data_IF_479331142420
#
_entry.id   IF_479331142420
#
_cell.length_a   1.000
_cell.length_b   1.000
_cell.length_c   1.000
_cell.angle_alpha   90.00
_cell.angle_beta   90.00
_cell.angle_gamma   90.00
#
_symmetry.space_group_name_H-M   'P 1'
#
loop_
_entity.id
_entity.type
_entity.pdbx_description
1 polymer ?
#
# COMPACT_ATOMS: atom_id res chain seq x y z
N UNK A 1 3.58 22.63 -1.09
CA UNK A 1 3.57 21.39 -1.44
C UNK A 1 3.58 20.42 -0.77
N UNK A 2 2.24 19.88 -1.01
CA UNK A 2 1.69 18.42 -0.10
C UNK A 2 2.60 17.35 -0.38
N UNK A 3 2.53 16.72 0.75
CA UNK A 3 3.12 15.18 0.44
C UNK A 3 2.16 13.74 0.28
N UNK A 4 2.53 13.20 -1.07
CA UNK A 4 1.37 12.67 -1.67
C UNK A 4 1.27 11.37 -0.79
N UNK A 5 0.10 11.30 -0.86
CA UNK A 5 -0.95 9.96 0.36
C UNK A 5 0.21 9.02 0.21
N UNK A 6 0.47 8.37 -0.77
CA UNK A 6 1.48 7.11 -0.89
C UNK A 6 2.89 7.36 -0.18
N UNK A 7 3.51 8.54 -0.68
CA UNK A 7 4.49 9.19 0.51
C UNK A 7 4.66 9.16 1.77
N UNK A 8 3.48 9.72 2.54
CA UNK A 8 3.19 9.65 3.60
C UNK A 8 3.00 8.02 4.51
N UNK A 9 2.19 7.31 3.32
CA UNK A 9 2.50 5.97 3.94
C UNK A 9 3.32 5.28 3.96
N UNK A 10 4.20 5.43 3.13
CA UNK A 10 5.65 4.58 2.89
C UNK A 10 6.93 5.44 4.17
N UNK A 11 6.33 6.83 4.81
CA UNK A 11 7.40 7.52 5.58
C UNK A 11 6.56 6.66 6.75
N UNK A 12 5.06 6.62 7.21
CA UNK A 12 4.99 5.75 8.26
C UNK A 12 5.12 4.00 8.54
N UNK A 13 4.58 3.73 7.57
CA UNK A 13 5.34 1.90 7.27
C UNK A 13 7.17 2.31 7.45
N UNK A 14 7.78 2.91 6.93
CA UNK A 14 9.50 3.15 7.04
C UNK A 14 9.61 3.18 8.59
N UNK A 15 9.16 4.39 9.45
CA UNK A 15 8.90 4.42 11.35
C UNK A 15 8.42 3.33 11.48
N UNK A 16 7.65 2.31 11.05
CA UNK A 16 6.80 1.44 11.81
C UNK A 16 8.12 0.19 12.75
N UNK A 17 8.39 0.26 13.84
CA UNK A 17 9.35 -0.65 14.28
C UNK A 17 8.94 -2.62 14.01
N UNK A 18 6.99 -1.97 14.22
CA UNK A 18 6.29 -3.11 13.97
C UNK A 18 6.26 -3.87 12.70
N UNK A 19 6.21 -3.37 11.85
CA UNK A 19 6.06 -3.60 10.02
C UNK A 19 8.05 -4.04 9.94
N UNK A 20 8.59 -3.38 10.28
CA UNK A 20 10.23 -3.81 10.22
C UNK A 20 10.29 -5.20 11.09
N UNK A 21 10.28 -5.29 12.21
CA UNK A 21 10.08 -6.62 12.88
C UNK A 21 9.47 -7.54 12.07
N UNK A 22 8.31 -7.37 11.83
CA UNK A 22 7.48 -8.38 10.53
C UNK A 22 8.21 -8.70 9.49
N UNK A 23 8.98 -7.41 9.13
CA UNK A 23 9.60 -8.22 7.37
C UNK A 23 10.71 -8.86 7.91
N UNK A 24 11.36 -8.94 9.20
CA UNK A 24 12.46 -9.39 9.83
C UNK A 24 12.51 -10.81 10.23
N UNK A 25 11.26 -10.85 10.64
CA UNK A 25 10.42 -12.49 11.01
C UNK A 25 10.23 -12.89 10.36
N UNK A 26 9.87 -12.08 8.90
CA UNK A 26 9.02 -12.79 7.58
C UNK A 26 10.20 -13.05 7.12
N UNK A 27 11.46 -12.78 6.99
CA UNK A 27 12.49 -13.19 5.97
C UNK A 27 13.34 -14.41 6.66
N UNK A 28 13.30 -14.35 7.79
CA UNK A 28 14.14 -15.28 8.81
C UNK A 28 13.13 -16.94 8.17
N UNK A 29 12.11 -16.23 8.29
CA UNK A 29 11.25 -17.98 8.33
C UNK A 29 10.98 -18.25 7.17
N UNK A 30 11.57 -17.33 5.53
CA UNK A 30 11.15 -18.12 4.66
C UNK A 30 12.78 -18.07 4.54
N UNK A 31 13.56 -17.47 5.19
CA UNK A 31 14.89 -18.54 4.94
C UNK A 31 15.17 -19.65 5.59
N UNK A 32 14.54 -20.16 6.94
CA UNK A 32 14.30 -21.18 7.74
C UNK A 32 13.82 -22.29 6.68
N UNK A 33 12.46 -22.02 6.04
CA UNK A 33 11.91 -23.02 4.85
C UNK A 33 12.50 -23.33 3.56
N UNK A 34 13.78 -22.92 3.58
CA UNK A 34 15.01 -23.15 2.59
C UNK A 34 15.82 -23.84 3.13
N UNK A 35 16.12 -23.92 4.28
CA UNK A 35 17.16 -24.50 5.12
C UNK A 35 18.27 -23.74 5.17
N UNK A 36 18.52 -22.57 4.83
CA UNK A 36 19.38 -21.40 4.16
C UNK A 36 20.08 -21.59 2.74
N UNK A 37 19.16 -22.71 1.96
CA UNK A 37 20.17 -23.16 0.53
C UNK A 37 20.47 -21.99 -0.17
N UNK A 38 19.71 -20.85 -0.09
CA UNK A 38 19.95 -19.48 -0.41
C UNK A 38 20.08 -17.87 0.65
N UNK A 39 21.24 -17.00 0.12
CA UNK A 39 21.21 -15.95 0.83
C UNK A 39 20.24 -15.41 0.80
N UNK A 40 19.18 -15.51 0.00
CA UNK A 40 17.82 -14.61 0.19
C UNK A 40 16.16 -15.31 -0.29
N UNK A 41 15.34 -14.84 -0.75
CA UNK A 41 14.05 -15.04 -0.68
C UNK A 41 13.92 -14.86 -2.33
N UNK A 42 13.35 -16.24 -2.98
CA UNK A 42 13.02 -16.36 -3.98
C UNK A 42 11.92 -16.49 -4.19
N UNK A 43 11.56 -15.18 -5.95
CA UNK A 43 10.49 -14.70 -6.39
C UNK A 43 9.04 -15.81 -5.79
N UNK A 44 9.11 -16.76 -5.84
CA UNK A 44 8.32 -18.20 -5.69
C UNK A 44 7.41 -17.77 -4.33
N UNK A 45 8.61 -17.71 -3.28
CA UNK A 45 8.20 -17.46 -2.11
C UNK A 45 7.34 -16.55 -1.62
N UNK A 46 7.69 -15.34 -2.54
CA UNK A 46 7.01 -14.08 -2.36
C UNK A 46 5.05 -14.31 -2.53
N UNK A 47 4.46 -15.33 -2.69
CA UNK A 47 2.98 -15.18 -1.52
C UNK A 47 3.12 -15.88 -0.68
N UNK A 48 3.46 -16.80 0.00
CA UNK A 48 3.59 -17.35 0.61
C UNK A 48 4.39 -16.20 1.83
N UNK A 49 5.33 -15.58 1.42
CA UNK A 49 6.00 -14.37 2.38
C UNK A 49 4.77 -13.30 2.81
N UNK A 50 4.50 -12.88 1.85
CA UNK A 50 3.24 -12.05 1.59
C UNK A 50 1.94 -12.21 2.33
N UNK A 51 1.70 -13.54 2.72
CA UNK A 51 0.42 -14.49 2.82
C UNK A 51 0.65 -14.17 4.83
N UNK A 52 2.08 -14.90 4.99
CA UNK A 52 2.85 -14.65 6.39
C UNK A 52 2.94 -13.44 7.00
N UNK A 53 3.69 -12.37 6.40
CA UNK A 53 3.93 -10.92 6.40
C UNK A 53 2.05 -10.11 6.78
N UNK A 54 1.25 -10.48 6.05
CA UNK A 54 0.23 -10.08 6.42
C UNK A 54 -0.88 -10.73 7.58
N UNK A 55 -0.35 -11.90 8.08
CA UNK A 55 -1.10 -12.19 9.20
C UNK A 55 -0.26 -11.91 10.18
N UNK A 56 0.83 -11.64 10.68
CA UNK A 56 1.72 -10.76 11.94
C UNK A 56 1.39 -9.54 12.01
N UNK A 57 1.50 -8.95 10.63
CA UNK A 57 0.60 -7.95 10.82
C UNK A 57 -0.63 -7.26 10.95
N UNK A 58 -1.61 -8.45 10.83
CA UNK A 58 -2.98 -8.32 11.76
C UNK A 58 -3.09 -8.78 12.87
N UNK A 59 -2.34 -9.93 13.53
CA UNK A 59 -2.82 -10.67 14.35
C UNK A 59 -1.52 -9.51 15.16
N UNK A 60 -0.94 -9.11 15.38
CA UNK A 60 0.08 -8.01 16.46
C UNK A 60 -1.10 -7.09 16.60
N UNK A 61 -1.39 -6.45 17.20
CA UNK A 61 -2.84 -5.46 18.02
C UNK A 61 -1.83 -4.13 17.88
N UNK A 62 -0.38 -4.33 18.02
CA UNK A 62 0.32 -3.11 17.88
C UNK A 62 0.90 -2.65 16.85
N UNK A 63 0.54 -3.64 15.40
CA UNK A 63 0.82 -3.28 13.74
C UNK A 63 -0.20 -2.16 13.26
N UNK A 64 0.32 -1.35 12.25
CA UNK A 64 0.09 -0.35 11.80
C UNK A 64 -1.29 0.44 11.70
N UNK A 65 -2.47 0.59 12.46
CA UNK A 65 -3.79 0.63 12.14
C UNK A 65 -4.35 1.43 10.77
N UNK A 66 -3.35 1.74 9.95
CA UNK A 66 -3.30 1.83 8.51
C UNK A 66 -3.40 0.45 7.77
N UNK A 67 -2.86 -0.80 8.01
CA UNK A 67 -2.58 -2.15 7.81
C UNK A 67 -4.26 -2.93 7.77
N UNK A 68 -4.10 -2.82 9.48
CA UNK A 68 -5.45 -2.84 9.51
C UNK A 68 -6.92 -2.59 8.56
N UNK A 69 -6.94 -1.43 8.61
CA UNK A 69 -7.90 -0.38 8.03
C UNK A 69 -7.99 -0.44 6.49
N UNK A 70 -7.21 -0.56 5.60
CA UNK A 70 -6.69 -0.31 4.18
C UNK A 70 -6.35 -1.47 3.36
N UNK A 71 -5.71 -2.78 4.42
CA UNK A 71 -5.03 -4.07 3.63
C UNK A 71 -6.38 -5.27 4.76
N UNK A 72 -7.34 -4.83 4.37
CA UNK A 72 -8.34 -6.48 5.15
C UNK A 72 -7.90 -7.61 4.50
N UNK A 73 -7.50 -7.77 3.14
CA UNK A 73 -7.16 -9.16 2.66
C UNK A 73 -5.73 -9.26 2.02
N UNK A 74 -5.09 -10.20 2.31
CA UNK A 74 -3.44 -10.25 1.67
C UNK A 74 -3.18 -9.82 0.55
N UNK A 75 -2.25 -9.02 -0.01
CA UNK A 75 -1.91 -8.71 -1.72
C UNK A 75 -2.45 -9.48 -2.68
N UNK A 76 -2.84 -9.24 -3.69
CA UNK A 76 -2.64 -9.92 -4.54
C UNK A 76 -1.47 -10.08 -5.65
N UNK A 77 -1.87 -11.56 -6.33
CA UNK A 77 -0.43 -11.30 -7.18
C UNK A 77 0.21 -11.05 -8.21
N UNK A 78 -0.40 -10.12 -8.25
CA UNK A 78 -0.16 -8.93 -9.83
C UNK A 78 0.15 -7.89 -8.78
N UNK A 79 -0.10 -7.73 -7.45
CA UNK A 79 0.62 -6.41 -6.55
C UNK A 79 1.58 -6.40 -6.29
N UNK A 80 1.86 -7.95 -5.78
CA UNK A 80 3.24 -8.60 -5.71
C UNK A 80 4.17 -8.52 -7.13
N UNK A 81 3.78 -9.13 -8.22
CA UNK A 81 4.62 -8.75 -9.20
C UNK A 81 5.11 -7.51 -9.97
N UNK A 82 4.35 -7.01 -9.45
CA UNK A 82 4.37 -4.93 -9.60
C UNK A 82 5.52 -4.48 -8.89
N UNK A 83 5.49 -5.00 -7.52
CA UNK A 83 6.27 -4.15 -6.42
C UNK A 83 7.84 -4.99 -6.84
N UNK A 84 7.60 -6.45 -7.16
CA UNK A 84 8.99 -6.91 -7.45
C UNK A 84 9.30 -6.32 -8.74
N UNK A 85 8.49 -5.78 -9.61
CA UNK A 85 9.16 -4.84 -10.70
C UNK A 85 10.01 -3.48 -10.68
N UNK A 86 9.01 -2.80 -9.57
CA UNK A 86 9.44 -1.88 -9.27
C UNK A 86 10.48 -1.53 -8.40
N UNK A 87 10.78 -2.23 -7.29
CA UNK A 87 11.96 -2.71 -7.28
C UNK A 87 13.39 -3.58 -7.94
N UNK A 88 13.06 -3.68 -8.74
CA UNK A 88 14.28 -4.59 -9.67
C UNK A 88 15.09 -3.71 -10.72
N UNK A 89 13.39 -2.62 -11.06
CA UNK A 89 14.01 -1.40 -11.95
C UNK A 89 14.73 -0.53 -11.26
N UNK A 90 14.59 -0.45 -9.78
CA UNK A 90 15.37 1.11 -9.24
C UNK A 90 16.96 0.87 -9.05
N UNK A 91 17.86 0.28 -9.90
CA UNK A 91 19.33 0.33 -10.05
C UNK A 91 19.56 1.72 -10.04
N UNK A 92 20.60 1.97 -8.70
CA UNK A 92 21.81 2.89 -9.38
C UNK A 92 22.90 2.03 -10.02
N UNK A 93 23.52 3.01 -10.89
CA UNK A 93 24.30 3.14 -11.52
C UNK A 93 25.54 1.71 -11.40
N UNK A 94 25.87 1.41 -12.35
CA UNK A 94 26.77 0.45 -13.10
C UNK A 94 27.05 -1.32 -12.53
N UNK A 95 27.98 -2.43 -13.11
CA UNK A 95 28.17 -3.28 -13.07
C UNK A 95 27.25 -4.63 -12.53
N UNK A 96 27.11 -5.40 -13.61
CA UNK A 96 26.64 -6.59 -13.48
C UNK A 96 27.01 -7.40 -12.42
N UNK A 97 25.75 -8.21 -11.94
CA UNK A 97 25.55 -9.48 -12.11
C UNK A 97 24.42 -10.03 -12.44
N UNK A 98 24.68 -11.28 -12.83
CA UNK A 98 24.19 -12.43 -13.48
C UNK A 98 22.77 -12.50 -13.50
N UNK A 99 21.83 -12.55 -15.01
CA UNK A 99 21.26 -13.69 -14.55
C UNK A 99 20.57 -14.71 -13.90
N UNK A 100 21.29 -14.84 -12.64
CA UNK A 100 21.04 -15.52 -11.50
C UNK A 100 19.90 -15.12 -10.76
N UNK A 101 19.14 -16.09 -10.45
CA UNK A 101 17.87 -16.09 -9.99
C UNK A 101 17.57 -14.86 -8.82
N UNK A 102 16.65 -14.35 -9.32
CA UNK A 102 15.88 -12.98 -8.45
C UNK A 102 16.16 -13.04 -7.09
N UNK A 103 16.78 -13.29 -6.34
CA UNK A 103 17.18 -13.65 -5.02
C UNK A 103 17.02 -12.41 -4.31
N UNK A 104 16.17 -12.41 -3.26
CA UNK A 104 16.01 -10.99 -2.66
C UNK A 104 16.70 -10.91 -1.32
N UNK A 105 18.02 -10.17 -1.25
CA UNK A 105 18.46 -9.88 -0.06
C UNK A 105 17.70 -9.16 0.92
N UNK A 106 17.70 -9.43 1.96
CA UNK A 106 17.31 -8.76 3.68
C UNK A 106 16.65 -7.60 2.88
N UNK A 107 17.82 -6.24 2.42
CA UNK A 107 17.62 -5.12 2.34
C UNK A 107 16.39 -4.92 1.27
N UNK A 108 16.44 -5.48 0.35
CA UNK A 108 15.72 -5.05 -0.86
C UNK A 108 14.21 -6.44 -0.68
N UNK A 109 13.94 -7.16 0.27
CA UNK A 109 12.76 -7.46 0.49
C UNK A 109 12.17 -6.79 1.54
N UNK A 110 12.77 -5.74 2.47
CA UNK A 110 12.09 -5.44 3.28
C UNK A 110 11.74 -4.05 1.94
N UNK A 111 12.45 -2.80 1.31
CA UNK A 111 11.89 -2.39 0.35
C UNK A 111 10.80 -2.65 -0.72
N UNK A 112 11.43 -3.98 -0.89
CA UNK A 112 9.98 -4.73 -1.52
C UNK A 112 8.16 -4.29 -1.12
N UNK A 113 8.54 -5.20 0.33
CA UNK A 113 7.63 -5.33 1.65
C UNK A 113 6.71 -3.40 1.78
N UNK A 114 7.81 -2.87 2.03
CA UNK A 114 7.06 -1.33 1.80
C UNK A 114 6.85 -0.79 0.88
N UNK A 115 6.99 -1.26 -0.86
CA UNK A 115 6.59 -0.66 -1.76
C UNK A 115 4.87 -1.59 -1.96
N UNK A 116 5.18 -2.73 -1.69
CA UNK A 116 3.75 -3.66 -1.72
C UNK A 116 2.66 -3.02 -1.07
N UNK A 117 3.07 -3.24 0.55
CA UNK A 117 1.99 -2.46 1.69
C UNK A 117 1.34 -0.94 1.21
N UNK A 118 2.58 -0.27 0.87
CA UNK A 118 2.03 0.92 0.66
C UNK A 118 1.60 1.15 -0.54
N UNK A 119 1.34 0.45 -1.68
CA UNK A 119 0.72 0.61 -2.94
C UNK A 119 -0.67 -0.59 -2.73
N UNK A 120 -0.51 -1.50 -1.97
CA UNK A 120 -2.17 -2.29 -1.39
C UNK A 120 -2.99 -1.23 -0.42
N UNK A 121 -2.38 -0.47 0.59
CA UNK A 121 -3.11 0.65 1.36
C UNK A 121 -3.77 2.17 0.37
N UNK A 122 -3.04 2.30 -0.28
CA UNK A 122 -3.42 3.26 -1.14
C UNK A 122 -5.12 2.86 -2.37
N UNK A 123 -4.27 1.84 -2.98
CA UNK A 123 -5.04 1.15 -3.97
C UNK A 123 -6.53 1.52 -3.14
N UNK A 124 -6.38 0.99 -2.04
CA UNK A 124 -7.73 0.17 -1.46
C UNK A 124 -8.57 1.38 -0.96
N UNK A 125 -7.46 2.26 -0.07
CA UNK A 125 -8.55 3.39 0.03
C UNK A 125 -8.50 4.34 -1.18
N UNK A 126 -8.20 4.54 -2.35
CA UNK A 126 -8.40 4.90 -3.34
C UNK A 126 -10.15 4.18 -3.75
N UNK A 127 -10.15 2.78 -3.69
CA UNK A 127 -11.67 2.38 -4.47
C UNK A 127 -12.17 2.92 -2.95
N UNK A 128 -12.02 2.85 -1.48
CA UNK A 128 -13.14 3.22 -0.90
C UNK A 128 -13.64 4.68 -1.08
N UNK A 129 -12.80 5.55 -1.26
CA UNK A 129 -13.26 6.69 -1.84
C UNK A 129 -14.72 6.83 -3.40
N UNK A 130 -14.31 5.66 -3.93
CA UNK A 130 -14.90 5.74 -5.05
C UNK A 130 -16.09 4.78 -4.69
N UNK A 131 -16.03 3.56 -3.98
CA UNK A 131 -17.01 2.91 -3.26
C UNK A 131 -18.52 4.10 -2.39
N UNK A 132 -17.60 5.18 -1.65
CA UNK A 132 -18.41 6.23 -0.78
C UNK A 132 -19.01 7.20 -1.36
N UNK A 133 -18.55 7.58 -2.67
CA UNK A 133 -18.96 8.72 -3.75
C UNK A 133 -20.15 8.01 -4.55
N UNK A 134 -21.29 8.74 -4.19
CA UNK A 134 -22.58 8.86 -5.12
C UNK A 134 -21.62 8.91 -6.29
N UNK A 135 -22.15 7.71 -7.49
CA UNK A 135 -21.58 7.63 -8.84
C UNK A 135 -22.49 8.64 -9.86
N UNK A 136 -23.57 9.56 -8.77
CA UNK A 136 -23.62 10.75 -9.74
C UNK A 136 -23.35 11.97 -9.44
N UNK A 137 -22.01 11.86 -8.74
CA UNK A 137 -20.67 12.97 -8.70
C UNK A 137 -19.56 13.23 -10.28
N UNK A 138 -19.17 12.22 -10.66
CA UNK A 138 -18.76 12.11 -11.83
C UNK A 138 -19.14 12.70 -13.03
N UNK A 139 -19.85 13.33 -12.98
CA UNK A 139 -20.21 14.13 -13.94
C UNK A 139 -20.94 15.75 -13.71
N UNK A 140 -20.10 16.24 -12.33
CA UNK A 140 -20.43 17.86 -11.92
C UNK A 140 -18.90 18.18 -11.58
N UNK A 141 -18.39 18.03 -12.82
CA UNK A 141 -16.58 19.17 -13.03
C UNK A 141 -16.76 19.86 -13.65
N UNK A 142 -17.88 19.69 -14.84
CA UNK A 142 -17.47 20.38 -16.21
C UNK A 142 -18.55 21.36 -16.72
N UNK A 143 -19.41 21.60 -15.82
CA UNK A 143 -20.57 22.37 -16.19
C UNK A 143 -20.98 23.83 -15.29
N UNK A 144 -20.88 24.99 -15.94
CA UNK A 144 -21.25 26.20 -15.11
C UNK A 144 -22.43 25.96 -14.29
N UNK A 145 -22.43 26.42 -13.07
CA UNK A 145 -23.26 27.09 -12.44
C UNK A 145 -24.09 28.32 -12.67
N UNK A 146 -25.84 27.52 -13.85
CA UNK A 146 -26.47 28.17 -14.25
C UNK A 146 -27.54 27.94 -12.55
N UNK A 147 -27.44 29.00 -11.93
CA UNK A 147 -27.92 28.55 -10.54
C UNK A 147 -29.61 29.18 -10.86
N UNK A 148 -30.27 28.05 -10.84
CA UNK A 148 -31.98 28.63 -10.54
C UNK A 148 -32.21 28.14 -8.82
N UNK A 149 -32.80 29.04 -8.25
CA UNK A 149 -33.15 29.05 -6.86
C UNK A 149 -33.76 28.25 -6.56
N UNK A 150 -33.93 27.10 -5.99
CA UNK A 150 -34.34 25.87 -4.88
C UNK A 150 -33.59 24.65 -4.59
N UNK A 151 -32.82 24.40 -5.49
CA UNK A 151 -31.56 23.23 -4.90
C UNK A 151 -30.60 23.46 -4.55
N UNK A 152 -30.33 24.33 -3.60
CA UNK A 152 -29.03 24.67 -3.10
C UNK A 152 -28.43 24.17 -1.83
N UNK A 153 -29.41 23.60 -0.78
CA UNK A 153 -29.28 22.54 0.32
C UNK A 153 -28.36 21.52 -0.14
N UNK A 154 -29.66 20.91 -1.02
CA UNK A 154 -28.99 19.22 -1.21
C UNK A 154 -27.87 19.66 -2.11
N UNK A 155 -27.04 20.02 -2.71
CA UNK A 155 -25.81 19.92 -3.76
C UNK A 155 -24.98 20.57 -2.58
N UNK A 156 -24.82 21.49 -1.72
CA UNK A 156 -23.73 22.16 -0.98
C UNK A 156 -23.59 20.59 0.13
N UNK A 157 -24.85 20.33 0.43
CA UNK A 157 -24.78 18.80 1.50
C UNK A 157 -23.83 18.04 0.99
N UNK A 158 -24.11 17.53 -0.30
CA UNK A 158 -23.54 16.92 -0.79
C UNK A 158 -21.85 17.31 -1.16
N UNK A 159 -21.51 18.33 -1.70
CA UNK A 159 -20.04 18.60 -1.67
C UNK A 159 -19.16 18.78 -0.68
N UNK A 160 -19.81 18.98 0.89
CA UNK A 160 -19.75 19.07 2.19
C UNK A 160 -19.08 17.51 2.36
N UNK A 161 -20.05 17.12 1.87
CA UNK A 161 -19.74 15.26 2.75
C UNK A 161 -18.45 14.35 1.91
N UNK A 162 -18.66 14.62 0.29
CA UNK A 162 -17.61 14.55 -0.29
C UNK A 162 -15.91 14.75 0.01
N UNK A 163 -16.20 16.33 0.19
CA UNK A 163 -14.62 16.66 0.66
C UNK A 163 -14.37 15.90 2.24
N UNK A 164 -15.20 15.75 2.85
CA UNK A 164 -15.47 15.16 4.12
C UNK A 164 -14.80 13.52 3.94
N UNK A 165 -15.04 12.95 3.07
CA UNK A 165 -14.80 11.64 3.44
C UNK A 165 -13.14 11.82 2.51
N UNK A 166 -12.88 12.75 1.44
CA UNK A 166 -11.74 12.83 0.93
C UNK A 166 -10.75 12.91 1.90
N UNK A 167 -11.08 14.11 2.70
CA UNK A 167 -10.39 14.52 4.10
C UNK A 167 -9.65 13.56 5.39
N UNK A 168 -11.04 12.36 5.41
CA UNK A 168 -11.12 11.35 6.69
C UNK A 168 -10.30 10.52 6.09
N UNK A 169 -10.87 10.10 4.46
CA UNK A 169 -9.61 9.20 4.19
C UNK A 169 -8.02 9.59 4.30
N UNK A 170 -7.81 10.73 3.82
CA UNK A 170 -6.40 11.09 3.66
C UNK A 170 -5.79 11.34 5.03
N UNK A 171 -6.49 11.81 5.86
CA UNK A 171 -6.00 11.88 7.46
C UNK A 171 -5.82 10.73 7.83
N UNK A 172 -6.66 9.61 7.38
CA UNK A 172 -6.61 7.89 8.13
C UNK A 172 -5.39 7.12 7.22
N UNK A 173 -4.76 7.74 6.37
CA UNK A 173 -3.33 7.44 5.72
C UNK A 173 -2.16 7.97 6.44
N UNK A 174 -2.56 8.67 7.34
CA UNK A 174 -1.53 9.28 8.08
C UNK A 174 -0.79 8.23 9.40
N UNK A 175 -1.93 7.75 10.05
CA UNK A 175 -1.64 7.49 11.65
C UNK A 175 -2.44 8.08 12.34
#
# INVERSE_FOLDING_TARGET
MGISASKRVKTTLSNSQEFNLACDSTFTHCLSLTQHAFQGILPYQLPTATTYLHTTLTTTAAAAPLILKWVPSPPTRGQIDWALRMVANRKPGAAQEEKGELILEHAKFREWALVLFTEAAVGNAGKAILGRLPLGVAGIVGVGAVVKGGKEVVGAAIGVYALGVVTSVYLSLSG
#
